data_IF_438977619748
#
_entry.id   IF_438977619748
#
_cell.length_a   1.000
_cell.length_b   1.000
_cell.length_c   1.000
_cell.angle_alpha   90.00
_cell.angle_beta   90.00
_cell.angle_gamma   90.00
#
_symmetry.space_group_name_H-M   'P 1'
#
loop_
_entity.id
_entity.type
_entity.pdbx_description
1 polymer ?
#
# COMPACT_ATOMS: atom_id res chain seq x y z
N UNK A 1 16.67 -20.71 8.92
CA UNK A 1 14.90 -20.85 8.97
C UNK A 1 14.07 -19.79 8.91
N UNK A 2 13.48 -19.73 8.63
CA UNK A 2 12.21 -17.89 8.26
C UNK A 2 11.91 -17.80 9.42
N UNK A 3 12.05 -17.02 10.50
CA UNK A 3 11.51 -16.46 11.80
C UNK A 3 10.30 -15.55 11.69
N UNK A 4 10.61 -14.27 10.93
CA UNK A 4 9.88 -13.09 10.85
C UNK A 4 9.21 -12.60 9.70
N UNK A 5 8.06 -12.54 9.42
CA UNK A 5 7.41 -11.46 8.34
C UNK A 5 7.38 -10.57 8.33
N UNK A 6 7.52 -9.48 7.69
CA UNK A 6 7.26 -8.31 7.25
C UNK A 6 6.54 -7.69 6.14
N UNK A 7 5.07 -7.76 6.36
CA UNK A 7 4.28 -7.10 5.41
C UNK A 7 3.77 -5.38 5.39
N UNK A 8 3.69 -4.87 4.05
CA UNK A 8 3.37 -3.56 3.82
C UNK A 8 2.16 -3.49 2.58
N UNK A 9 1.87 -2.58 2.49
CA UNK A 9 0.72 -2.16 1.82
C UNK A 9 -0.67 -1.21 1.91
N UNK A 10 -1.13 -0.79 1.00
CA UNK A 10 -2.20 0.28 1.31
C UNK A 10 -3.81 -0.53 2.09
N UNK A 11 -5.06 0.07 1.66
CA UNK A 11 -6.40 -0.45 2.02
C UNK A 11 -6.25 -1.65 2.25
N UNK A 12 -6.14 -2.24 0.76
CA UNK A 12 -5.88 -3.69 0.58
C UNK A 12 -5.42 -4.75 1.31
N UNK A 13 -4.05 -4.10 1.91
CA UNK A 13 -3.54 -4.77 3.26
C UNK A 13 -3.78 -4.51 4.55
N UNK A 14 -4.90 -3.58 4.82
CA UNK A 14 -5.51 -3.22 6.11
C UNK A 14 -5.89 -4.52 7.02
N UNK A 15 -5.12 -4.26 8.08
CA UNK A 15 -5.33 -5.81 9.12
C UNK A 15 -6.47 -5.87 9.87
N UNK A 16 -7.61 -5.15 9.51
CA UNK A 16 -8.82 -4.81 10.26
C UNK A 16 -9.85 -6.23 10.27
N UNK A 17 -9.60 -7.03 9.35
CA UNK A 17 -10.35 -8.08 9.15
C UNK A 17 -9.28 -9.96 9.10
N UNK A 18 -10.04 -10.45 9.43
CA UNK A 18 -9.56 -11.56 9.92
C UNK A 18 -9.01 -12.58 8.37
N UNK A 19 -9.80 -11.98 7.59
CA UNK A 19 -9.68 -12.74 6.26
C UNK A 19 -8.69 -11.97 5.33
N UNK A 20 -7.78 -10.78 5.45
CA UNK A 20 -6.95 -10.21 4.82
C UNK A 20 -5.63 -11.28 4.29
N UNK A 21 -5.24 -10.65 2.89
CA UNK A 21 -4.30 -11.43 2.18
C UNK A 21 -3.29 -11.99 3.24
N UNK A 22 -2.87 -10.89 4.50
CA UNK A 22 -1.83 -11.11 5.43
C UNK A 22 -1.93 -12.36 6.42
N UNK A 23 -3.14 -12.33 6.58
CA UNK A 23 -3.75 -13.43 7.33
C UNK A 23 -3.72 -14.44 6.92
N UNK A 24 -3.74 -14.99 6.00
CA UNK A 24 -3.67 -16.24 5.02
C UNK A 24 -2.67 -16.56 4.75
N UNK A 25 -1.50 -15.18 4.33
CA UNK A 25 -0.10 -15.67 4.45
C UNK A 25 0.64 -16.12 5.63
N UNK A 26 0.24 -15.25 6.95
CA UNK A 26 0.76 -15.58 7.61
C UNK A 26 0.51 -16.91 8.24
N UNK A 27 -0.97 -17.37 8.32
CA UNK A 27 -1.44 -18.67 8.54
C UNK A 27 -0.69 -19.95 7.61
N UNK A 28 -0.27 -19.64 6.34
CA UNK A 28 0.56 -20.70 5.40
C UNK A 28 1.60 -21.00 5.96
N UNK A 29 2.16 -19.66 6.08
CA UNK A 29 3.37 -19.81 6.74
C UNK A 29 3.85 -20.53 7.91
N UNK A 30 2.97 -20.34 8.99
CA UNK A 30 2.93 -21.08 10.00
C UNK A 30 2.91 -22.63 10.19
N UNK A 31 2.51 -22.99 9.21
CA UNK A 31 2.01 -24.56 8.55
C UNK A 31 3.76 -25.19 8.68
N UNK A 32 4.54 -24.27 8.19
CA UNK A 32 5.73 -24.32 8.48
C UNK A 32 7.17 -24.05 9.16
N UNK A 33 6.29 -23.28 9.94
CA UNK A 33 6.97 -22.50 10.83
C UNK A 33 6.34 -22.08 12.30
N UNK A 34 5.63 -23.11 13.49
CA UNK A 34 4.64 -22.34 14.21
C UNK A 34 4.85 -21.24 14.86
N UNK A 35 6.08 -21.13 15.00
CA UNK A 35 7.19 -19.58 15.73
C UNK A 35 6.82 -18.74 14.85
N UNK A 36 6.45 -18.74 13.94
CA UNK A 36 6.67 -17.63 13.01
C UNK A 36 6.08 -16.21 13.79
N UNK A 37 6.95 -15.10 14.20
CA UNK A 37 6.63 -13.83 14.28
C UNK A 37 5.86 -12.98 13.05
N UNK A 38 5.34 -11.72 13.18
CA UNK A 38 4.91 -11.02 12.13
C UNK A 38 5.13 -9.48 12.49
N UNK A 39 5.10 -8.47 11.61
CA UNK A 39 4.71 -7.22 11.58
C UNK A 39 4.23 -6.73 10.63
N UNK A 40 2.89 -6.18 10.53
CA UNK A 40 2.51 -5.59 9.44
C UNK A 40 2.32 -3.82 9.83
N UNK A 41 3.22 -3.63 8.34
CA UNK A 41 3.00 -2.17 8.38
C UNK A 41 1.81 -1.53 7.59
N UNK A 42 0.86 -2.10 6.79
CA UNK A 42 -0.06 -1.41 5.62
C UNK A 42 -0.72 -0.83 6.39
N UNK A 43 -1.55 0.33 5.61
CA UNK A 43 -3.02 0.75 6.51
C UNK A 43 -3.35 1.89 4.91
N UNK A 44 -4.23 2.21 5.16
CA UNK A 44 -5.50 2.87 4.11
C UNK A 44 -4.89 4.05 4.01
N UNK A 45 -5.16 4.23 2.65
CA UNK A 45 -4.68 6.09 1.62
C UNK A 45 -2.90 5.24 1.81
N UNK A 46 -2.12 4.73 2.25
CA UNK A 46 -0.88 4.78 2.02
C UNK A 46 -0.12 4.90 0.57
N UNK A 47 0.40 5.73 0.20
CA UNK A 47 1.35 5.30 -1.32
C UNK A 47 2.61 5.00 -1.18
N UNK A 48 3.39 4.64 -2.45
CA UNK A 48 4.69 3.86 -2.50
C UNK A 48 5.50 4.62 -0.95
N UNK A 49 5.44 5.56 -1.39
CA UNK A 49 6.76 6.60 -0.77
C UNK A 49 6.55 5.96 1.54
N UNK A 50 5.16 5.52 1.68
CA UNK A 50 4.83 5.37 2.87
C UNK A 50 5.42 3.73 3.00
N UNK A 51 4.80 3.22 2.22
CA UNK A 51 4.94 1.46 2.40
C UNK A 51 6.29 1.39 2.32
N UNK A 52 7.20 2.12 1.51
CA UNK A 52 8.24 1.69 1.48
C UNK A 52 9.30 2.40 2.77
N UNK A 53 9.00 3.42 3.30
CA UNK A 53 9.65 3.79 4.54
C UNK A 53 9.29 3.18 6.37
N UNK A 54 7.78 2.76 5.96
CA UNK A 54 7.56 1.92 6.90
C UNK A 54 8.01 0.22 7.28
N UNK A 55 8.13 -0.12 5.93
CA UNK A 55 8.88 -1.33 5.81
C UNK A 55 9.62 -1.12 6.17
N UNK A 56 10.66 -0.21 5.75
CA UNK A 56 11.94 -0.35 6.15
C UNK A 56 12.77 -0.12 7.28
N UNK A 57 11.23 0.85 7.93
CA UNK A 57 11.88 0.57 9.35
C UNK A 57 11.52 -0.25 10.64
N UNK A 58 10.53 -1.36 10.20
CA UNK A 58 10.41 -2.25 10.42
C UNK A 58 11.21 -3.60 10.28
N UNK A 59 11.87 -3.35 8.88
CA UNK A 59 13.13 -4.41 9.33
C UNK A 59 14.30 -4.08 10.41
N UNK A 60 14.50 -2.87 10.07
CA UNK A 60 15.60 -2.25 11.08
C UNK A 60 14.98 -2.75 12.59
N UNK A 61 13.91 -2.48 12.90
CA UNK A 61 13.51 -2.90 14.11
C UNK A 61 13.96 -4.28 14.05
N UNK A 62 13.21 -5.17 13.44
CA UNK A 62 13.68 -6.82 13.74
C UNK A 62 15.06 -6.61 13.81
N UNK A 63 16.11 -6.35 13.06
CA UNK A 63 17.14 -6.46 12.74
C UNK A 63 18.36 -5.98 14.26
N UNK A 64 17.82 -4.90 14.63
CA UNK A 64 18.12 -3.95 15.72
C UNK A 64 17.64 -5.51 17.44
N UNK A 65 16.03 -6.07 17.31
CA UNK A 65 15.75 -6.78 18.33
C UNK A 65 16.67 -8.34 18.01
N UNK A 66 17.51 -8.64 17.20
CA UNK A 66 18.31 -9.57 16.66
C UNK A 66 18.07 -10.64 15.87
N UNK A 67 16.82 -10.08 15.31
CA UNK A 67 16.24 -11.20 14.44
C UNK A 67 17.60 -11.37 13.09
N UNK A 68 17.94 -12.47 12.75
CA UNK A 68 19.01 -12.44 11.29
C UNK A 68 18.31 -11.92 10.49
N UNK A 69 19.13 -11.46 9.24
CA UNK A 69 18.63 -11.17 7.71
C UNK A 69 18.14 -12.10 7.34
N UNK A 70 18.48 -13.01 7.14
CA UNK A 70 18.14 -14.76 6.43
C UNK A 70 17.10 -15.20 7.30
N UNK A 71 16.80 -14.82 8.11
CA UNK A 71 15.55 -15.58 9.25
C UNK A 71 14.15 -13.96 8.48
N UNK A 72 14.41 -13.34 8.30
CA UNK A 72 13.13 -12.38 8.18
C UNK A 72 12.86 -12.53 6.56
N UNK A 73 11.56 -12.27 6.05
CA UNK A 73 10.77 -12.19 4.81
C UNK A 73 9.92 -10.91 4.62
N UNK A 74 10.42 -10.14 3.50
CA UNK A 74 9.20 -9.48 3.22
C UNK A 74 8.72 -9.40 2.00
N UNK A 75 7.32 -9.26 2.54
CA UNK A 75 6.31 -9.12 1.49
C UNK A 75 4.81 -7.64 1.22
N UNK A 76 5.40 -7.46 0.08
CA UNK A 76 4.53 -5.75 -0.27
C UNK A 76 3.81 -5.76 -1.48
N UNK A 77 2.23 -5.40 -0.70
CA UNK A 77 1.67 -5.07 -1.79
C UNK A 77 1.95 -3.29 -2.48
N UNK A 78 2.28 -2.90 -3.08
CA UNK A 78 2.11 -1.63 -3.78
C UNK A 78 1.21 -0.73 -4.05
N UNK A 79 0.81 0.08 -3.83
CA UNK A 79 -0.35 0.76 -3.91
C UNK A 79 -0.66 1.79 -5.48
N UNK A 80 -1.83 2.59 -5.79
CA UNK A 80 -1.65 3.45 -6.69
C UNK A 80 -0.13 4.30 -6.78
N UNK A 81 0.07 4.39 -8.16
CA UNK A 81 1.41 5.66 -8.28
C UNK A 81 0.82 7.36 -7.82
N UNK A 82 -0.47 6.97 -8.32
CA UNK A 82 -0.82 8.71 -7.86
C UNK A 82 -0.95 9.02 -6.57
N UNK A 83 -0.87 8.06 -5.41
CA UNK A 83 -1.05 8.50 -4.29
C UNK A 83 0.55 9.46 -3.80
N UNK A 84 0.37 10.52 -3.11
CA UNK A 84 1.31 10.96 -2.40
C UNK A 84 1.77 11.03 -0.91
N UNK A 85 2.29 11.19 -0.49
CA UNK A 85 2.66 11.56 1.01
C UNK A 85 3.94 12.37 1.24
N UNK A 86 3.47 13.85 2.22
CA UNK A 86 4.50 14.91 2.70
C UNK A 86 5.05 14.44 4.19
N UNK A 87 6.09 14.70 3.97
CA UNK A 87 6.61 14.61 5.80
C UNK A 87 6.02 16.24 6.06
N UNK A 88 5.97 16.51 7.25
CA UNK A 88 5.46 17.25 7.95
C UNK A 88 6.08 17.49 9.30
N UNK A 89 6.81 18.46 9.87
CA UNK A 89 8.06 18.22 11.02
C UNK A 89 7.25 19.47 12.00
N UNK A 90 6.91 20.30 11.19
CA UNK A 90 5.79 21.59 11.94
C UNK A 90 4.29 20.98 12.60
N UNK A 91 4.25 21.07 13.64
CA UNK A 91 2.67 20.87 13.88
C UNK A 91 1.47 22.18 13.84
N UNK A 92 2.31 23.34 13.56
CA UNK A 92 1.80 24.72 12.97
C UNK A 92 1.13 24.53 11.52
N UNK A 93 1.89 23.97 10.59
CA UNK A 93 1.87 23.83 9.57
C UNK A 93 0.76 23.08 9.63
N UNK A 94 0.32 21.98 10.00
CA UNK A 94 -0.96 21.14 10.21
C UNK A 94 -2.26 22.07 10.84
N UNK A 95 -2.13 22.66 11.67
CA UNK A 95 -3.21 23.60 11.98
C UNK A 95 -2.80 24.60 11.26
N UNK A 96 -2.34 25.24 10.06
CA UNK A 96 -2.78 26.36 8.74
C UNK A 96 -3.30 26.05 8.04
N UNK A 97 -3.24 24.17 7.68
CA UNK A 97 -3.56 23.42 6.75
C UNK A 97 -5.29 23.01 7.14
N UNK A 98 -4.92 22.98 8.44
CA UNK A 98 -6.56 22.13 8.49
C UNK A 98 -7.93 23.70 9.38
N UNK A 99 -7.29 25.48 9.35
CA UNK A 99 -7.79 26.17 9.55
C UNK A 99 -8.41 26.48 7.99
N UNK A 100 -8.01 26.22 6.59
CA UNK A 100 -8.40 26.43 6.09
C UNK A 100 -8.98 25.21 4.87
N UNK A 101 -9.72 24.53 5.95
CA UNK A 101 -10.53 23.30 5.37
C UNK A 101 -11.42 23.28 6.57
N UNK A 102 -12.75 24.33 6.86
CA UNK A 102 -13.58 24.27 7.74
C UNK A 102 -14.29 23.24 7.73
N UNK A 103 -14.75 22.54 7.09
CA UNK A 103 -15.49 21.56 6.15
C UNK A 103 -14.39 19.91 5.63
N UNK A 104 -13.34 20.06 6.76
CA UNK A 104 -12.57 18.67 6.33
C UNK A 104 -13.47 17.60 7.11
N UNK A 105 -14.47 17.25 6.03
CA UNK A 105 -14.93 15.79 6.07
C UNK A 105 -13.89 14.98 5.54
N UNK A 106 -12.92 14.37 6.00
CA UNK A 106 -11.99 13.41 5.19
C UNK A 106 -12.27 12.38 4.93
N UNK A 107 -12.31 13.44 2.96
CA UNK A 107 -12.95 11.48 2.35
C UNK A 107 -11.65 10.47 2.66
N UNK A 108 -11.76 9.42 2.15
CA UNK A 108 -11.00 8.77 2.61
C UNK A 108 -9.31 8.46 2.14
N UNK A 109 -9.89 9.78 1.30
CA UNK A 109 -8.14 10.11 0.63
C UNK A 109 -7.49 10.72 0.97
N UNK A 110 -7.47 11.74 1.81
CA UNK A 110 -6.30 12.68 2.64
C UNK A 110 -6.43 12.19 3.86
N UNK A 111 -5.00 12.17 4.50
CA UNK A 111 -4.91 11.31 6.00
C UNK A 111 -3.58 11.74 6.49
N UNK A 112 -3.38 12.28 7.77
CA UNK A 112 -2.44 11.98 8.52
C UNK A 112 -2.27 11.30 9.01
N UNK A 113 -0.97 10.45 8.97
CA UNK A 113 -0.36 8.94 9.40
C UNK A 113 1.14 9.45 10.05
N UNK A 114 1.00 8.59 11.32
CA UNK A 114 2.23 8.41 12.11
C UNK A 114 2.97 7.58 11.19
N UNK A 115 3.92 7.58 11.13
CA UNK A 115 5.30 6.75 10.42
C UNK A 115 5.13 5.24 11.21
N UNK A 116 5.49 5.22 12.34
CA UNK A 116 5.79 4.23 13.87
C UNK A 116 4.39 3.74 14.30
N UNK A 117 3.43 4.58 14.71
CA UNK A 117 1.94 3.78 15.32
C UNK A 117 0.57 3.66 14.19
N UNK A 118 0.64 3.83 12.72
CA UNK A 118 0.08 3.75 12.19
C UNK A 118 -1.54 4.49 12.43
N UNK A 119 -1.43 5.15 13.19
CA UNK A 119 -2.58 5.74 13.63
C UNK A 119 -2.41 7.09 13.01
N UNK A 120 -4.23 7.04 11.79
CA UNK A 120 -4.83 7.93 11.05
C UNK A 120 -5.19 8.43 12.21
N UNK A 121 -5.02 10.06 11.78
CA UNK A 121 -5.48 11.17 12.79
C UNK A 121 -6.14 11.73 11.59
N UNK A 122 -7.65 12.26 11.46
CA UNK A 122 -7.99 12.94 10.90
C UNK A 122 -8.39 14.38 11.59
N UNK A 123 -8.23 15.46 10.51
CA UNK A 123 -8.09 16.39 11.52
C UNK A 123 -8.76 17.09 12.16
N UNK A 124 -10.35 16.37 12.27
CA UNK A 124 -11.02 16.79 13.26
C UNK A 124 -11.17 15.75 15.21
N UNK A 125 -9.87 14.72 14.93
CA UNK A 125 -9.66 14.55 16.16
C UNK A 125 -8.29 15.37 16.10
N UNK A 126 -7.93 15.99 15.44
CA UNK A 126 -6.44 17.29 16.19
C UNK A 126 -7.19 18.04 17.30
N UNK A 127 -8.90 18.25 17.33
CA UNK A 127 -9.05 19.28 18.26
C UNK A 127 -10.19 18.24 19.24
N UNK A 128 -9.78 18.94 20.41
CA UNK A 128 -10.35 18.83 22.00
C UNK A 128 -11.63 19.67 21.79
N UNK A 129 -12.41 18.71 22.51
CA UNK A 129 -13.87 19.24 23.11
C UNK A 129 -13.48 21.14 23.04
N UNK A 130 -12.56 21.57 23.70
CA UNK A 130 -12.25 22.88 24.08
C UNK A 130 -12.03 23.44 22.79
N UNK A 131 -11.97 22.71 21.68
CA UNK A 131 -11.21 23.03 20.07
C UNK A 131 -9.29 23.32 20.09
N UNK A 132 -8.98 22.98 21.10
CA UNK A 132 -7.77 23.16 20.89
C UNK A 132 -6.87 21.44 20.42
N UNK A 133 -5.86 21.64 19.60
CA UNK A 133 -5.43 20.43 19.02
C UNK A 133 -4.30 19.66 20.00
N UNK A 134 -4.49 18.52 19.62
CA UNK A 134 -3.70 17.46 20.85
C UNK A 134 -2.26 17.48 20.57
N UNK A 135 -1.41 17.66 21.94
CA UNK A 135 0.13 17.58 21.92
C UNK A 135 -0.06 16.28 21.46
N UNK A 136 -0.27 15.97 20.46
CA UNK A 136 0.27 14.35 20.06
C UNK A 136 1.73 14.77 19.15
N UNK A 137 2.63 14.32 19.45
CA UNK A 137 4.12 14.19 18.84
C UNK A 137 4.49 13.19 18.15
N UNK A 138 4.03 12.68 17.01
CA UNK A 138 4.61 11.12 16.56
C UNK A 138 5.90 10.96 16.82
N UNK A 139 6.25 9.70 17.54
CA UNK A 139 7.78 9.70 17.02
C UNK A 139 8.20 9.34 15.58
N UNK A 140 7.95 9.07 14.68
CA UNK A 140 8.31 8.54 13.24
C UNK A 140 8.00 10.03 12.67
N UNK A 141 7.52 11.22 13.05
CA UNK A 141 6.85 12.33 12.23
C UNK A 141 5.61 12.08 11.34
N UNK A 142 4.37 13.34 11.54
CA UNK A 142 3.72 13.43 10.25
C UNK A 142 3.63 13.02 9.02
N UNK A 143 2.94 12.41 8.32
CA UNK A 143 2.79 12.17 6.85
C UNK A 143 1.50 12.62 6.62
N UNK A 144 1.52 13.49 5.57
CA UNK A 144 0.33 13.69 4.92
C UNK A 144 -0.23 12.92 3.63
N UNK A 145 -0.98 12.60 3.72
CA UNK A 145 -1.10 11.21 2.47
C UNK A 145 -2.34 12.22 1.41
N UNK A 146 -2.41 11.81 0.57
CA UNK A 146 -3.38 12.32 -0.69
C UNK A 146 -3.31 11.24 -1.78
N UNK A 147 -4.77 11.02 -2.28
CA UNK A 147 -5.24 10.27 -2.84
C UNK A 147 -5.11 11.35 -4.38
N UNK A 148 -4.33 11.86 -4.78
CA UNK A 148 -4.81 12.75 -5.95
C UNK A 148 -5.81 13.77 -6.43
N UNK A 149 -7.15 13.08 -6.50
CA UNK A 149 -8.22 13.95 -7.41
C UNK A 149 -9.42 14.39 -6.39
N UNK A 150 -8.82 14.13 -4.78
CA UNK A 150 -10.00 14.75 -3.88
C UNK A 150 -10.01 16.10 -3.13
N UNK A 151 -8.32 16.22 -3.25
CA UNK A 151 -7.59 17.46 -2.66
C UNK A 151 -8.02 18.42 -2.96
N UNK A 152 -8.48 19.32 -1.92
CA UNK A 152 -8.63 20.78 -2.69
C UNK A 152 -7.54 21.71 -2.40
N UNK A 153 -6.49 21.31 -1.75
CA UNK A 153 -5.51 22.01 -1.49
C UNK A 153 -4.71 22.53 -2.77
N UNK A 154 -4.30 23.71 -3.20
CA UNK A 154 -3.88 24.52 -3.88
C UNK A 154 -2.92 23.92 -4.09
N UNK A 155 -1.89 23.89 -3.61
CA UNK A 155 -0.47 22.67 -3.45
C UNK A 155 -0.24 21.57 -4.09
N UNK A 156 -1.60 21.03 -3.50
CA UNK A 156 -1.62 19.72 -3.80
C UNK A 156 -2.04 19.54 -5.43
N UNK A 157 -3.03 20.44 -5.56
CA UNK A 157 -3.46 20.62 -7.23
C UNK A 157 -2.42 20.98 -8.00
N UNK A 158 -1.40 21.79 -7.20
CA UNK A 158 -0.42 22.37 -8.44
C UNK A 158 0.61 20.81 -8.43
N UNK A 159 0.91 20.62 -7.83
CA UNK A 159 1.71 19.42 -7.42
C UNK A 159 1.27 18.13 -8.63
N UNK A 160 -0.28 17.78 -8.88
CA UNK A 160 -0.63 16.84 -9.85
C UNK A 160 -0.61 17.56 -10.72
N UNK A 161 -0.39 18.76 -11.17
CA UNK A 161 -0.88 19.45 -12.63
C UNK A 161 0.59 19.63 -13.01
N UNK A 162 1.88 19.50 -12.54
CA UNK A 162 2.87 19.49 -12.91
C UNK A 162 3.35 18.01 -12.87
N UNK A 163 2.93 17.04 -12.51
CA UNK A 163 3.17 15.54 -12.38
C UNK A 163 2.69 15.03 -13.28
N UNK A 164 1.39 15.17 -14.11
CA UNK A 164 0.16 14.94 -14.51
C UNK A 164 -0.67 13.99 -13.95
N UNK A 165 -1.98 13.82 -13.58
CA UNK A 165 -3.07 13.72 -12.84
C UNK A 165 -3.55 12.23 -13.07
N UNK A 166 -2.77 11.61 -13.82
CA UNK A 166 -2.99 9.84 -13.94
C UNK A 166 -1.80 9.59 -15.01
N UNK A 167 -0.85 8.53 -14.56
CA UNK A 167 -0.41 7.60 -15.42
C UNK A 167 1.15 8.86 -15.72
N UNK A 168 1.52 9.91 -15.39
CA UNK A 168 2.39 10.80 -15.91
C UNK A 168 3.72 10.03 -15.72
N UNK A 169 4.83 10.07 -16.23
CA UNK A 169 6.38 10.18 -15.77
C UNK A 169 7.01 10.21 -14.76
N UNK A 170 6.42 11.39 -13.61
CA UNK A 170 7.38 11.41 -12.81
C UNK A 170 6.49 10.85 -11.65
N UNK A 171 5.18 10.33 -11.75
CA UNK A 171 4.71 9.66 -10.47
C UNK A 171 5.03 7.59 -10.94
N UNK A 172 5.13 7.59 -11.92
CA UNK A 172 5.56 6.28 -12.38
C UNK A 172 7.15 6.23 -12.00
N UNK A 173 7.93 7.30 -12.25
CA UNK A 173 9.75 7.76 -11.72
C UNK A 173 9.60 7.36 -10.29
N UNK A 174 8.45 8.39 -9.32
CA UNK A 174 8.80 8.45 -8.08
C UNK A 174 8.32 6.70 -7.49
N UNK A 175 7.16 6.13 -8.09
CA UNK A 175 7.00 4.86 -7.80
C UNK A 175 7.56 3.86 -7.62
N UNK A 176 8.97 3.73 -8.78
CA UNK A 176 9.77 2.81 -8.95
C UNK A 176 11.02 3.27 -8.53
N UNK A 177 11.27 4.69 -8.04
CA UNK A 177 12.42 4.68 -7.33
C UNK A 177 12.02 4.31 -5.64
N UNK A 178 11.03 4.38 -4.83
CA UNK A 178 10.58 3.74 -3.84
C UNK A 178 10.57 2.03 -3.85
N UNK A 179 9.74 1.75 -4.40
CA UNK A 179 10.17 -0.20 -5.18
C UNK A 179 11.61 -0.15 -4.93
N UNK A 180 12.39 0.49 -6.11
CA UNK A 180 13.77 -0.46 -6.36
C UNK A 180 14.93 -0.11 -4.81
N UNK A 181 14.13 0.90 -4.49
CA UNK A 181 15.05 1.39 -2.99
C UNK A 181 14.76 0.50 -1.94
N UNK A 182 13.20 0.21 -1.44
CA UNK A 182 12.81 -0.94 -0.96
C UNK A 182 13.69 -2.48 -1.18
N UNK A 183 13.73 -2.63 -2.76
CA UNK A 183 14.22 -3.92 -3.09
C UNK A 183 15.71 -3.83 -3.05
N UNK A 184 16.60 -3.26 -3.27
CA UNK A 184 17.80 -2.50 -2.84
C UNK A 184 18.40 -3.01 -1.37
N UNK A 185 17.82 -2.19 -0.49
CA UNK A 185 17.37 -2.39 0.88
C UNK A 185 17.48 -4.22 1.25
N UNK A 186 16.28 -4.98 0.98
CA UNK A 186 16.51 -6.10 1.10
C UNK A 186 17.42 -6.95 0.46
N UNK A 187 17.83 -6.46 -0.34
CA UNK A 187 19.31 -7.15 -1.05
C UNK A 187 20.06 -7.06 -0.68
N UNK A 188 20.89 -5.89 0.03
CA UNK A 188 21.68 -5.32 0.77
C UNK A 188 22.08 -6.03 1.80
N UNK A 189 20.83 -6.31 2.40
CA UNK A 189 20.82 -7.02 3.82
C UNK A 189 20.52 -8.91 3.73
N UNK A 190 20.67 -9.01 2.33
CA UNK A 190 20.34 -10.40 1.96
C UNK A 190 18.97 -11.14 2.59
N UNK A 191 17.97 -10.22 2.81
CA UNK A 191 16.87 -10.25 3.40
C UNK A 191 15.24 -10.90 1.92
N UNK A 192 15.28 -12.11 2.23
CA UNK A 192 13.67 -12.31 0.90
C UNK A 192 13.25 -11.45 0.76
N UNK A 193 13.04 -10.56 -0.14
CA UNK A 193 11.61 -9.73 -1.05
C UNK A 193 10.84 -10.57 -1.80
N UNK A 194 9.34 -9.93 -1.50
CA UNK A 194 8.57 -10.56 -2.73
C UNK A 194 7.58 -8.81 -2.60
N UNK A 195 6.81 -8.78 -4.10
CA UNK A 195 5.95 -7.42 -4.11
C UNK A 195 4.89 -8.27 -5.20
N UNK A 196 3.66 -7.34 -5.03
CA UNK A 196 2.47 -7.77 -5.66
C UNK A 196 2.22 -6.19 -5.98
N UNK A 197 1.21 -6.24 -6.42
CA UNK A 197 0.19 -4.82 -6.84
C UNK A 197 -1.30 -5.13 -6.80
N UNK A 198 -1.90 -4.47 -5.65
CA UNK A 198 -3.68 -4.07 -5.59
C UNK A 198 -4.03 -3.66 -6.96
N UNK A 199 -3.72 -3.63 -7.72
CA UNK A 199 -4.43 -3.29 -8.98
C UNK A 199 -3.43 -3.35 -10.54
N UNK A 200 -4.25 -3.98 -11.45
CA UNK A 200 -2.94 -4.03 -12.44
C UNK A 200 -2.55 -3.20 -13.26
N UNK A 201 -3.51 -1.46 -13.32
CA UNK A 201 -2.81 -0.47 -13.44
C UNK A 201 -1.73 0.43 -13.19
N UNK A 202 -1.37 -0.05 -11.63
CA UNK A 202 -0.07 -0.03 -11.08
C UNK A 202 0.80 -0.40 -11.86
N UNK A 203 1.17 -1.51 -12.34
CA UNK A 203 1.90 -2.32 -12.93
C UNK A 203 1.43 -1.76 -14.52
N UNK A 204 0.38 -1.38 -15.28
CA UNK A 204 -0.07 -1.05 -16.55
C UNK A 204 0.82 0.52 -16.30
N UNK A 205 0.83 1.05 -15.54
CA UNK A 205 1.74 3.23 -15.57
C UNK A 205 3.21 2.55 -15.81
N UNK A 206 3.71 1.62 -15.15
CA UNK A 206 4.86 1.23 -15.23
C UNK A 206 5.08 0.60 -16.91
N UNK A 207 4.43 0.08 -17.10
CA UNK A 207 5.27 -0.96 -18.44
C UNK A 207 4.40 0.12 -19.74
N UNK A 208 3.14 1.18 -19.53
CA UNK A 208 3.29 1.89 -20.73
C UNK A 208 4.29 2.94 -20.64
N UNK A 209 5.17 3.74 -19.53
CA UNK A 209 6.05 4.21 -19.37
C UNK A 209 7.40 4.11 -19.33
N UNK A 210 7.41 2.85 -19.79
CA UNK A 210 9.25 1.70 -19.87
C UNK A 210 9.93 2.11 -20.95
N UNK A 211 9.76 2.96 -22.07
CA UNK A 211 10.09 3.35 -23.20
C UNK A 211 10.91 4.68 -22.74
N UNK A 212 10.19 5.31 -21.84
CA UNK A 212 11.10 7.11 -21.56
C UNK A 212 12.23 6.55 -20.85
N UNK A 213 13.09 7.68 -21.06
CA UNK A 213 14.66 7.33 -20.89
C UNK A 213 15.15 7.15 -19.29
N UNK A 214 14.54 7.92 -18.60
CA UNK A 214 14.88 7.85 -17.22
C UNK A 214 14.22 6.82 -16.50
N UNK A 215 12.52 6.04 -17.17
CA UNK A 215 11.87 5.45 -16.72
C UNK A 215 12.32 3.83 -17.46
N UNK A 216 13.21 3.76 -18.28
CA UNK A 216 13.87 2.03 -18.49
C UNK A 216 14.93 2.23 -17.67
N UNK A 217 15.76 3.35 -17.45
CA UNK A 217 16.99 2.92 -16.53
C UNK A 217 16.46 2.54 -15.22
N UNK A 218 15.34 3.08 -14.66
CA UNK A 218 14.86 2.47 -13.30
C UNK A 218 14.18 1.15 -13.76
N UNK A 219 13.69 0.91 -14.70
CA UNK A 219 12.69 -0.83 -15.35
C UNK A 219 13.46 -1.94 -15.19
N UNK A 220 14.75 -1.56 -15.60
CA UNK A 220 15.45 -2.40 -15.59
C UNK A 220 16.31 -2.72 -14.50
N UNK A 221 15.74 -2.63 -13.66
CA UNK A 221 16.44 -2.71 -12.23
C UNK A 221 15.69 -3.77 -11.42
N UNK A 222 14.66 -3.52 -11.62
CA UNK A 222 13.22 -4.59 -11.15
C UNK A 222 14.12 -5.88 -11.01
N UNK A 223 13.21 -6.32 -10.25
CA UNK A 223 13.57 -8.07 -10.10
C UNK A 223 11.95 -8.75 -10.23
N UNK A 224 11.81 -9.09 -11.62
CA UNK A 224 10.64 -9.50 -12.09
C UNK A 224 10.37 -10.80 -11.62
N UNK A 225 11.89 -11.66 -11.31
CA UNK A 225 11.49 -13.13 -10.48
C UNK A 225 11.05 -13.58 -9.49
N UNK A 226 10.83 -12.09 -8.69
CA UNK A 226 10.22 -11.83 -7.08
C UNK A 226 9.13 -10.77 -7.28
N UNK A 227 8.35 -10.47 -8.35
CA UNK A 227 7.17 -9.68 -8.44
C UNK A 227 5.86 -9.95 -9.08
N UNK A 228 4.68 -9.93 -8.44
CA UNK A 228 3.41 -10.67 -9.15
C UNK A 228 2.95 -9.56 -9.74
N UNK A 229 2.87 -9.51 -10.98
CA UNK A 229 2.24 -8.10 -11.67
C UNK A 229 1.07 -8.64 -11.58
N UNK A 230 0.44 -9.63 -11.59
CA UNK A 230 -1.17 -9.41 -11.96
C UNK A 230 -1.49 -8.99 -10.41
N UNK A 231 -2.57 -8.15 -10.99
CA UNK A 231 -3.28 -7.18 -9.35
C UNK A 231 -4.48 -8.23 -8.85
N UNK A 232 -4.52 -8.24 -7.65
CA UNK A 232 -5.54 -8.88 -6.63
C UNK A 232 -6.61 -8.16 -7.16
N UNK A 233 -7.25 -7.02 -7.38
CA UNK A 233 -8.46 -6.51 -7.42
C UNK A 233 -9.18 -6.93 -9.17
N UNK A 234 -8.06 -7.01 -10.24
CA UNK A 234 -8.28 -7.58 -11.40
C UNK A 234 -8.79 -9.21 -11.78
N UNK A 235 -7.81 -10.02 -10.64
CA UNK A 235 -8.17 -11.27 -10.17
C UNK A 235 -9.49 -11.47 -9.85
N UNK A 236 -10.07 -10.54 -8.65
CA UNK A 236 -11.02 -10.77 -7.75
C UNK A 236 -12.24 -10.78 -9.38
N UNK A 237 -12.62 -9.88 -10.22
CA UNK A 237 -13.26 -9.88 -11.15
C UNK A 237 -13.53 -10.76 -11.69
N UNK A 238 -12.52 -11.65 -12.52
CA UNK A 238 -12.53 -12.72 -13.26
C UNK A 238 -13.34 -13.90 -12.38
N UNK A 239 -13.43 -14.05 -10.71
CA UNK A 239 -14.10 -14.97 -9.94
C UNK A 239 -15.86 -14.56 -10.37
N UNK A 240 -15.75 -13.19 -10.60
CA UNK A 240 -17.26 -12.99 -10.90
C UNK A 240 -18.06 -12.78 -12.69
N UNK A 241 -16.87 -13.75 -13.40
CA UNK A 241 -16.75 -13.67 -14.73
C UNK A 241 -17.41 -12.45 -15.78
N UNK A 242 -15.93 -11.25 -15.15
CA UNK A 242 -15.55 -10.27 -15.87
C UNK A 242 -14.28 -10.40 -16.42
N UNK A 243 -13.88 -10.33 -17.63
CA UNK A 243 -12.89 -9.99 -18.38
C UNK A 243 -11.94 -9.15 -17.76
N UNK A 244 -10.50 -9.48 -17.39
CA UNK A 244 -9.56 -8.27 -16.72
C UNK A 244 -9.93 -7.37 -17.48
N UNK A 245 -9.78 -7.25 -19.09
CA UNK A 245 -9.51 -5.70 -20.08
C UNK A 245 -10.91 -5.04 -19.69
N UNK A 246 -12.46 -5.76 -19.47
CA UNK A 246 -13.39 -4.95 -18.78
C UNK A 246 -13.60 -4.20 -17.60
N UNK A 247 -12.67 -4.79 -16.26
CA UNK A 247 -12.65 -3.79 -15.08
C UNK A 247 -12.90 -2.82 -15.14
N UNK A 248 -12.29 -1.80 -15.66
CA UNK A 248 -12.06 -0.38 -15.95
C UNK A 248 -13.64 0.38 -16.17
N UNK A 249 -14.69 -0.51 -17.23
CA UNK A 249 -16.09 -0.69 -17.47
C UNK A 249 -16.87 -0.44 -16.10
N UNK A 250 -16.31 -1.36 -15.45
CA UNK A 250 -17.70 -1.86 -14.44
C UNK A 250 -18.05 -0.92 -13.15
N UNK A 251 -19.24 -0.34 -12.99
CA UNK A 251 -19.47 0.43 -12.70
C UNK A 251 -19.43 -0.07 -10.59
N UNK A 252 -19.40 0.74 -9.50
CA UNK A 252 -19.58 0.49 -9.00
C UNK A 252 -20.63 -0.18 -8.17
N UNK A 253 -21.90 -0.02 -8.54
CA UNK A 253 -23.45 -0.35 -8.17
C UNK A 253 -23.48 -1.90 -9.20
N UNK A 254 -22.89 -2.51 -10.41
CA UNK A 254 -22.56 -3.59 -11.15
C UNK A 254 -21.82 -4.43 -10.48
N UNK A 255 -20.57 -3.87 -9.45
CA UNK A 255 -19.40 -5.10 -8.79
C UNK A 255 -20.79 -4.97 -7.54
N UNK A 256 -21.57 -4.44 -6.81
CA UNK A 256 -22.30 -4.93 -5.66
C UNK A 256 -22.64 -5.69 -6.04
N UNK A 257 -23.89 -5.76 -7.27
CA UNK A 257 -25.08 -6.58 -7.56
C UNK A 257 -24.20 -8.24 -7.98
N UNK A 258 -23.40 -8.04 -8.98
CA UNK A 258 -22.40 -9.14 -8.74
C UNK A 258 -22.10 -10.11 -7.90
N UNK A 259 -21.63 -9.23 -6.97
CA UNK A 259 -21.05 -10.33 -5.80
C UNK A 259 -21.90 -10.18 -4.68
N UNK A 260 -23.49 -9.83 -4.99
CA UNK A 260 -24.46 -10.14 -4.07
C UNK A 260 -24.23 -11.45 -3.64
N UNK A 261 -24.43 -11.62 -2.14
CA UNK A 261 -24.01 -13.12 -1.50
C UNK A 261 -22.76 -14.06 -2.20
N UNK A 262 -21.96 -13.48 -2.81
CA UNK A 262 -20.76 -14.25 -3.40
C UNK A 262 -19.07 -13.83 -2.05
N UNK A 263 -19.20 -13.26 -1.49
CA UNK A 263 -17.95 -12.67 -0.49
C UNK A 263 -16.49 -12.17 -1.32
N UNK A 264 -16.74 -12.43 -2.69
CA UNK A 264 -15.41 -11.74 -3.60
C UNK A 264 -15.19 -10.61 -2.99
N UNK A 265 -16.11 -9.56 -3.04
CA UNK A 265 -15.65 -8.09 -2.75
C UNK A 265 -16.17 -8.17 -1.24
N UNK A 266 -15.93 -6.96 -0.18
CA UNK A 266 -16.17 -6.56 1.25
C UNK A 266 -17.75 -6.12 0.83
N UNK A 267 -18.57 -5.43 1.96
CA UNK A 267 -20.35 -4.50 1.42
C UNK A 267 -19.72 -3.39 0.55
N UNK A 268 -18.34 -2.67 0.95
CA UNK A 268 -18.42 -1.68 0.01
C UNK A 268 -18.06 -1.93 -1.45
N UNK A 269 -18.14 -2.95 -1.74
CA UNK A 269 -17.66 -3.23 -3.47
C UNK A 269 -16.72 -2.72 -4.11
N UNK A 270 -15.73 -2.27 -3.23
CA UNK A 270 -14.21 -2.08 -4.01
C UNK A 270 -13.10 -2.95 -3.09
N UNK A 271 -12.60 -3.08 -1.86
CA UNK A 271 -12.21 -3.69 -1.12
C UNK A 271 -12.24 -5.31 -1.59
N UNK A 272 -11.04 -5.96 -1.18
CA UNK A 272 -10.74 -7.43 -1.71
C UNK A 272 -12.44 -8.15 -0.24
N UNK A 273 -13.33 -9.28 -0.42
CA UNK A 273 -13.59 -10.02 0.66
C UNK A 273 -13.57 -10.92 0.57
N UNK A 274 -13.99 -11.64 1.13
CA UNK A 274 -13.41 -12.89 2.32
C UNK A 274 -12.75 -13.92 1.38
N UNK A 275 -13.71 -14.31 0.15
CA UNK A 275 -13.61 -15.65 -0.57
C UNK A 275 -12.57 -15.29 -1.98
N UNK A 276 -12.53 -13.47 -2.14
CA UNK A 276 -11.58 -13.04 -3.34
C UNK A 276 -10.32 -13.30 -2.72
N UNK A 277 -10.21 -13.05 -1.54
CA UNK A 277 -8.84 -12.72 -1.10
C UNK A 277 -8.00 -14.02 -0.67
N UNK A 278 -9.14 -15.01 -0.58
CA UNK A 278 -8.68 -16.75 -0.15
C UNK A 278 -8.09 -16.97 -2.03
N UNK A 279 -8.96 -16.87 -2.64
CA UNK A 279 -8.69 -17.67 -4.40
C UNK A 279 -7.63 -16.69 -4.53
N UNK A 280 -6.95 -15.52 -4.24
CA UNK A 280 -5.90 -14.85 -4.74
C UNK A 280 -5.09 -15.55 -3.91
N UNK A 281 -5.05 -15.72 -2.60
CA UNK A 281 -3.80 -16.60 -1.81
C UNK A 281 -3.63 -17.89 -3.02
N UNK A 282 -4.59 -18.54 -2.55
CA UNK A 282 -4.31 -20.29 -3.02
C UNK A 282 -3.81 -20.72 -4.50
N UNK A 283 -4.43 -19.31 -5.29
CA UNK A 283 -4.32 -19.47 -6.65
C UNK A 283 -2.68 -18.64 -7.31
N UNK A 284 -2.66 -17.60 -6.87
CA UNK A 284 -1.74 -16.75 -7.41
C UNK A 284 -0.55 -16.43 -5.87
N UNK A 285 -0.84 -16.21 -5.06
CA UNK A 285 0.02 -15.85 -3.92
C UNK A 285 1.21 -16.89 -3.57
N UNK A 286 0.65 -18.37 -2.97
CA UNK A 286 0.89 -19.73 -2.27
C UNK A 286 1.78 -20.34 -3.67
N UNK A 287 1.53 -20.32 -4.53
CA UNK A 287 1.89 -20.83 -5.78
C UNK A 287 3.61 -20.14 -5.89
N UNK A 288 3.40 -18.53 -6.12
CA UNK A 288 4.27 -18.10 -5.96
C UNK A 288 5.32 -17.95 -4.91
N UNK A 289 5.36 -18.07 -3.66
CA UNK A 289 6.12 -18.15 -2.72
C UNK A 289 6.92 -19.72 -2.86
N UNK A 290 5.69 -20.32 -3.07
CA UNK A 290 6.09 -22.16 -2.59
C UNK A 290 7.62 -22.63 -2.85
N UNK A 291 8.04 -22.58 -4.04
CA UNK A 291 9.47 -22.62 -3.93
C UNK A 291 10.90 -21.36 -3.60
N UNK A 292 10.13 -20.67 -2.88
CA UNK A 292 10.97 -19.39 -2.72
C UNK A 292 11.47 -19.07 -1.64
N UNK A 293 10.39 -19.91 -0.91
CA UNK A 293 10.62 -19.74 1.05
C UNK A 293 11.17 -20.59 1.76
#
# INVERSE_FOLDING_TARGET
MLKHLITGGCSFSHYSDEDSWITNLTNWLKIYNPNLTYEHTGYRSQGQEMIQKKVTLAITDALQSGIKEDEIIVVVMWSGTYRKAWYIDNKDIIKEMVKGWPNFQGGMTSQFLDLKNNQVKYPNYFKTKSGDFFDYNPEGGWYFTVDGSDCKLDFVQQYYLLDGYYGGVGKTHSSLENIIMLQNFCKLHNIKFFQQFFMDFVYQDIEQNKNHQIINYLYKQLDFNNIITEGMFEYIHTLLGIPRHEVKNITYEERKKLNEGKLYFSNDGFHPGKLGVSNWCDNILFPFLKNKV
#
